data_IF_748608417807
#
_entry.id   IF_748608417807
#
_cell.length_a   1.000
_cell.length_b   1.000
_cell.length_c   1.000
_cell.angle_alpha   90.00
_cell.angle_beta   90.00
_cell.angle_gamma   90.00
#
_symmetry.space_group_name_H-M   'P 1'
#
loop_
_entity.id
_entity.type
_entity.pdbx_description
1 polymer ?
#
# COMPACT_ATOMS: atom_id res chain seq x y z
N UNK A 1 -1.79 -24.75 -8.05
CA UNK A 1 -1.79 -23.59 -6.69
C UNK A 1 -2.95 -23.20 -6.52
N UNK A 2 -2.84 -23.21 -4.98
CA UNK A 2 -3.98 -22.59 -3.96
C UNK A 2 -3.42 -21.06 -4.05
N UNK A 3 -4.50 -19.82 -3.86
CA UNK A 3 -4.66 -19.19 -3.82
C UNK A 3 -3.64 -18.20 -2.60
N UNK A 4 -3.59 -19.50 -1.53
CA UNK A 4 -2.48 -19.18 -0.45
C UNK A 4 -0.64 -18.98 -1.20
N UNK A 5 -0.67 -20.09 -1.55
CA UNK A 5 0.43 -20.16 -2.63
C UNK A 5 1.20 -18.89 -3.14
N UNK A 6 -0.05 -18.77 -4.15
CA UNK A 6 0.40 -16.98 -5.00
C UNK A 6 0.62 -16.40 -4.42
N UNK A 7 -0.56 -15.52 -3.21
CA UNK A 7 0.00 -14.63 -2.32
C UNK A 7 1.25 -14.89 -1.67
N UNK A 8 2.04 -16.34 -1.09
CA UNK A 8 3.14 -16.02 -0.57
C UNK A 8 4.23 -15.75 -1.54
N UNK A 9 3.74 -16.60 -3.04
CA UNK A 9 4.58 -16.05 -4.31
C UNK A 9 5.27 -14.94 -4.63
N UNK A 10 4.02 -13.96 -4.61
CA UNK A 10 4.36 -12.54 -5.05
C UNK A 10 4.87 -11.90 -3.63
N UNK A 11 4.40 -12.26 -2.99
CA UNK A 11 4.90 -11.16 -1.35
C UNK A 11 6.57 -11.65 -1.64
N UNK A 12 7.04 -12.59 -1.70
CA UNK A 12 8.66 -13.11 -1.70
C UNK A 12 9.11 -12.40 -2.52
N UNK A 13 8.63 -12.14 -3.94
CA UNK A 13 8.95 -11.17 -5.31
C UNK A 13 9.11 -9.84 -5.14
N UNK A 14 8.11 -9.08 -4.17
CA UNK A 14 8.57 -7.83 -3.32
C UNK A 14 9.16 -7.81 -2.90
N UNK A 15 9.36 -8.49 -2.00
CA UNK A 15 10.39 -8.70 -0.46
C UNK A 15 11.64 -8.64 -1.26
N UNK A 16 12.05 -9.51 -2.35
CA UNK A 16 13.11 -9.43 -2.82
C UNK A 16 13.82 -8.30 -3.58
N UNK A 17 13.09 -7.71 -4.26
CA UNK A 17 13.15 -6.65 -5.16
C UNK A 17 12.84 -5.50 -4.63
N UNK A 18 11.98 -5.24 -3.03
CA UNK A 18 11.84 -4.29 -2.93
C UNK A 18 11.93 -4.57 -1.12
N UNK A 19 13.28 -5.21 -0.70
CA UNK A 19 13.93 -5.22 0.69
C UNK A 19 13.58 -3.92 1.57
N UNK A 20 13.59 -3.13 1.52
CA UNK A 20 13.21 -1.93 2.13
C UNK A 20 12.04 -2.00 3.34
N UNK A 21 10.98 -2.80 2.22
CA UNK A 21 9.24 -2.80 3.36
C UNK A 21 9.13 -4.10 3.91
N UNK A 22 8.62 -4.24 5.30
CA UNK A 22 8.38 -5.59 5.63
C UNK A 22 7.34 -5.66 4.77
N UNK A 23 6.80 -7.07 4.09
CA UNK A 23 5.90 -7.90 4.10
C UNK A 23 4.40 -7.11 4.12
N UNK A 24 4.58 -6.99 5.48
CA UNK A 24 2.92 -6.40 5.99
C UNK A 24 2.56 -4.99 5.51
N UNK A 25 3.20 -4.15 4.73
CA UNK A 25 3.40 -2.86 4.75
C UNK A 25 2.57 -3.07 3.04
N UNK A 26 2.80 -3.98 2.34
CA UNK A 26 2.02 -4.07 1.04
C UNK A 26 0.67 -4.61 1.56
N UNK A 27 0.60 -5.60 2.52
CA UNK A 27 -0.75 -6.11 3.10
C UNK A 27 -1.91 -4.82 3.47
N UNK A 28 -1.08 -3.76 4.40
CA UNK A 28 -1.32 -2.97 5.18
C UNK A 28 -1.50 -1.71 4.23
N UNK A 29 -1.05 -1.50 2.76
CA UNK A 29 -1.47 -0.67 2.14
C UNK A 29 -2.83 -1.12 1.32
N UNK A 30 -2.71 -2.19 0.40
CA UNK A 30 -3.73 -3.25 -0.21
C UNK A 30 -4.83 -3.16 0.57
N UNK A 31 -4.99 -3.34 1.78
CA UNK A 31 -6.32 -2.61 2.89
C UNK A 31 -6.35 -1.83 2.74
N UNK A 32 -6.00 -0.91 3.08
CA UNK A 32 -5.82 0.62 3.24
C UNK A 32 -6.86 1.44 1.47
N UNK A 33 -6.23 0.50 0.77
CA UNK A 33 -6.78 1.20 -0.74
C UNK A 33 -8.44 0.25 -0.64
N UNK A 34 -8.53 -0.99 -0.39
CA UNK A 34 -10.11 -1.19 -0.34
C UNK A 34 -11.08 -0.65 0.29
N UNK A 35 -10.37 -0.24 1.67
CA UNK A 35 -11.20 0.10 2.36
C UNK A 35 -11.80 1.80 1.77
N UNK A 36 -11.17 2.57 1.71
CA UNK A 36 -11.15 3.48 -0.02
C UNK A 36 -12.03 3.60 -0.46
N UNK A 37 -11.82 2.44 -1.30
CA UNK A 37 -12.79 2.09 -2.70
C UNK A 37 -14.12 1.50 -2.34
N UNK A 38 -13.89 0.91 -1.19
CA UNK A 38 -15.33 0.71 -0.94
C UNK A 38 -16.25 2.00 -0.09
N UNK A 39 -15.93 3.06 0.45
CA UNK A 39 -16.43 4.31 0.48
C UNK A 39 -16.80 4.85 -0.48
N UNK A 40 -16.40 4.92 -1.85
CA UNK A 40 -16.76 5.82 -3.32
C UNK A 40 -17.88 5.29 -3.43
N UNK A 41 -18.93 6.31 -3.78
CA UNK A 41 -20.19 6.11 -4.20
C UNK A 41 -20.27 5.13 -5.89
N UNK A 42 -19.05 5.21 -6.59
CA UNK A 42 -18.46 4.83 -7.46
C UNK A 42 -17.36 4.41 -7.81
N UNK A 43 -16.95 3.00 -8.26
CA UNK A 43 -15.77 2.73 -8.64
C UNK A 43 -15.10 3.70 -9.49
N UNK A 44 -13.79 4.10 -9.09
CA UNK A 44 -13.00 5.49 -9.92
C UNK A 44 -11.45 4.75 -9.21
N UNK A 45 -10.58 5.39 -9.76
CA UNK A 45 -9.16 5.50 -9.41
C UNK A 45 -8.74 6.49 -8.28
N UNK A 46 -8.24 6.37 -7.32
CA UNK A 46 -7.92 6.82 -6.36
C UNK A 46 -6.86 7.64 -6.22
N UNK A 47 -6.79 8.80 -6.02
CA UNK A 47 -5.54 9.60 -6.09
C UNK A 47 -4.40 9.22 -4.57
N UNK A 48 -2.84 9.25 -5.03
CA UNK A 48 -2.23 9.23 -3.89
C UNK A 48 -2.33 10.07 -2.32
N UNK A 49 -2.85 11.00 -2.46
CA UNK A 49 -3.25 11.54 -1.37
C UNK A 49 -4.12 11.06 -0.85
N UNK A 50 -5.47 10.31 -1.33
CA UNK A 50 -6.60 9.87 -0.91
C UNK A 50 -6.27 8.61 -0.50
N UNK A 51 -5.45 7.85 -0.95
CA UNK A 51 -4.64 6.44 0.07
C UNK A 51 -4.13 6.70 0.95
N UNK A 52 -3.18 8.06 1.04
CA UNK A 52 -2.19 8.42 1.99
C UNK A 52 -2.86 8.51 2.96
N UNK A 53 -4.24 9.53 3.44
CA UNK A 53 -5.08 10.13 4.23
C UNK A 53 -5.95 8.26 4.43
N UNK A 54 -6.15 7.09 3.58
CA UNK A 54 -6.89 6.37 4.17
C UNK A 54 -5.89 5.22 4.80
N UNK A 55 -4.44 5.11 4.31
CA UNK A 55 -3.34 4.74 5.50
C UNK A 55 -3.68 5.20 6.75
N UNK A 56 -3.49 6.40 6.76
CA UNK A 56 -3.28 6.83 7.97
C UNK A 56 -4.62 6.89 9.12
N UNK A 57 -5.91 6.85 8.14
CA UNK A 57 -7.30 6.66 9.39
C UNK A 57 -6.90 4.83 9.48
N UNK A 58 -6.88 4.08 9.09
CA UNK A 58 -6.55 2.65 9.11
C UNK A 58 -5.51 2.43 10.33
N UNK A 59 -4.43 2.93 10.44
CA UNK A 59 -3.44 2.78 10.97
C UNK A 59 -3.54 3.35 12.01
N UNK A 60 -4.46 4.47 12.27
CA UNK A 60 -5.20 5.14 13.54
C UNK A 60 -5.91 4.39 13.98
N UNK A 61 -6.89 3.62 13.32
CA UNK A 61 -7.80 3.06 13.75
C UNK A 61 -7.87 1.62 14.50
N UNK A 62 -6.77 1.02 13.48
CA UNK A 62 -5.93 -0.48 14.16
C UNK A 62 -5.13 -0.21 15.35
N UNK A 63 -4.18 0.54 15.19
CA UNK A 63 -3.42 0.83 16.27
C UNK A 63 -3.12 1.59 16.85
N UNK A 64 -4.02 3.04 17.23
CA UNK A 64 -3.96 4.06 17.87
C UNK A 64 -2.88 5.00 17.99
N UNK A 65 -2.64 5.10 19.15
CA UNK A 65 -0.87 5.85 19.67
C UNK A 65 0.37 4.68 18.85
N UNK A 66 -0.11 3.85 18.94
CA UNK A 66 1.42 3.08 18.70
C UNK A 66 1.52 2.81 16.54
N UNK A 67 0.59 3.34 15.90
CA UNK A 67 0.28 3.47 14.61
C UNK A 67 1.82 3.74 13.83
N UNK A 68 2.28 5.02 14.59
CA UNK A 68 3.68 5.89 13.92
C UNK A 68 4.76 4.80 13.80
N UNK A 69 4.83 4.03 15.25
CA UNK A 69 5.62 3.04 15.70
C UNK A 69 5.70 1.63 14.70
N UNK A 70 4.71 1.43 13.99
CA UNK A 70 4.06 0.15 13.65
C UNK A 70 4.19 0.32 11.95
N UNK A 71 4.06 1.20 11.68
CA UNK A 71 4.49 1.91 10.59
C UNK A 71 6.05 2.06 10.10
N UNK A 72 6.57 2.95 11.13
CA UNK A 72 8.15 2.57 10.90
C UNK A 72 8.79 1.82 11.00
N UNK A 73 8.24 0.52 11.53
CA UNK A 73 8.81 -0.96 11.71
C UNK A 73 8.81 -1.67 10.53
N UNK A 74 7.99 -1.22 9.30
CA UNK A 74 7.48 -1.84 8.62
C UNK A 74 8.57 -1.11 7.15
N UNK A 75 9.10 -0.05 7.75
CA UNK A 75 9.77 0.89 6.87
C UNK A 75 9.14 1.97 5.94
N UNK A 76 8.06 2.34 6.96
CA UNK A 76 6.89 3.36 6.06
C UNK A 76 7.03 4.58 7.17
N UNK A 77 7.77 5.95 6.83
CA UNK A 77 8.32 6.89 7.67
C UNK A 77 7.72 8.34 6.74
N UNK A 78 7.49 8.01 5.26
CA UNK A 78 6.78 9.19 4.94
C UNK A 78 5.53 8.52 3.97
N UNK A 79 5.15 9.78 3.43
CA UNK A 79 4.07 9.80 2.37
C UNK A 79 4.69 9.05 0.30
N UNK A 80 5.87 9.27 0.60
CA UNK A 80 6.32 8.99 -0.18
C UNK A 80 6.70 7.63 -0.53
N UNK A 81 6.91 6.91 0.74
CA UNK A 81 6.92 5.38 0.89
C UNK A 81 6.08 4.86 0.87
N UNK A 82 4.97 5.61 0.70
CA UNK A 82 3.49 4.51 0.17
C UNK A 82 3.74 4.57 -0.93
N UNK A 83 3.76 5.56 -2.04
CA UNK A 83 4.24 5.76 -3.44
C UNK A 83 5.17 5.06 -3.78
N UNK A 84 6.46 4.26 -3.39
CA UNK A 84 7.43 3.67 -3.58
C UNK A 84 6.64 1.87 -3.21
N UNK A 85 5.60 1.79 -2.25
CA UNK A 85 5.14 0.42 -2.21
C UNK A 85 4.02 0.71 -3.28
N UNK A 86 3.19 1.46 -3.76
CA UNK A 86 2.61 1.36 -4.75
C UNK A 86 3.10 0.59 -6.38
N UNK A 87 4.30 1.70 -6.54
CA UNK A 87 4.73 1.29 -7.26
C UNK A 87 5.53 -0.31 -7.94
N UNK A 88 5.89 -0.28 -6.53
CA UNK A 88 6.46 -1.91 -6.06
C UNK A 88 5.40 -3.00 -6.45
N UNK A 89 4.02 -2.49 -6.11
CA UNK A 89 2.69 -3.18 -6.35
C UNK A 89 2.11 -3.58 -7.54
N UNK A 90 2.87 -2.11 -8.84
CA UNK A 90 2.66 -2.35 -9.76
C UNK A 90 3.34 -3.39 -10.81
N UNK A 91 4.48 -3.25 -10.34
CA UNK A 91 6.03 -3.58 -11.01
C UNK A 91 5.49 -5.16 -10.89
N UNK A 92 5.11 -5.21 -9.70
CA UNK A 92 4.65 -7.11 -9.39
C UNK A 92 3.43 -7.49 -10.51
N UNK A 93 2.53 -6.81 -10.82
CA UNK A 93 1.70 -6.75 -11.47
C UNK A 93 -0.19 -7.21 -10.52
N UNK A 94 0.36 -6.65 -9.13
CA UNK A 94 -0.45 -6.96 -8.25
C UNK A 94 -1.39 -5.46 -8.25
N UNK A 95 -1.32 -3.98 -8.80
CA UNK A 95 -2.15 -3.22 -9.26
C UNK A 95 -1.93 -2.68 -10.63
N UNK A 96 -2.77 -2.19 -10.90
CA UNK A 96 -2.53 -1.32 -12.32
C UNK A 96 -2.44 0.07 -12.42
N UNK A 97 -1.87 0.80 -12.99
CA UNK A 97 -1.27 2.31 -13.35
C UNK A 97 -2.25 2.61 -14.07
N UNK A 98 -2.81 4.10 -13.90
CA UNK A 98 -3.58 4.67 -14.97
C UNK A 98 -2.18 5.74 -15.72
N UNK A 99 -3.20 6.26 -16.64
CA UNK A 99 -1.89 7.41 -17.50
C UNK A 99 -1.87 8.86 -16.73
N UNK A 100 -0.83 8.84 -16.11
CA UNK A 100 -0.44 10.21 -15.56
C UNK A 100 -0.04 9.66 -14.05
N UNK A 101 0.02 8.91 -13.33
CA UNK A 101 0.02 8.53 -12.06
C UNK A 101 1.62 8.71 -11.87
N UNK A 102 1.99 9.17 -10.77
CA UNK A 102 3.45 9.69 -10.54
C UNK A 102 3.44 9.18 -9.22
N UNK A 103 4.68 8.97 -8.90
CA UNK A 103 5.69 8.70 -7.33
C UNK A 103 5.18 10.49 -6.53
N UNK A 104 5.39 11.16 -7.41
CA UNK A 104 4.92 12.89 -6.85
C UNK A 104 3.87 13.35 -6.34
N UNK A 105 2.56 12.16 -6.82
CA UNK A 105 1.32 12.59 -6.02
C UNK A 105 1.09 12.03 -4.72
N UNK A 106 2.39 11.27 -4.01
CA UNK A 106 2.22 11.34 -2.69
C UNK A 106 3.73 12.16 -2.16
N UNK A 107 3.84 13.52 -2.90
CA UNK A 107 4.51 14.11 -1.90
C UNK A 107 3.53 15.40 -1.51
#
# INVERSE_FOLDING_TARGET
>A
MTELQFAEDVLGQLQEKHPRFHGKAYLFLLSALQEVMQGLEEPRHITGRELADGVRRLALGRFGLLSRTVLQHWGIHSTEDLGDIVFALVDCGVLIRQDGDSREDFR
#
